data_IF_680018197773
#
_entry.id   IF_680018197773
#
_cell.length_a   1.000
_cell.length_b   1.000
_cell.length_c   1.000
_cell.angle_alpha   90.00
_cell.angle_beta   90.00
_cell.angle_gamma   90.00
#
_symmetry.space_group_name_H-M   'P 1'
#
loop_
_entity.id
_entity.type
_entity.pdbx_description
1 polymer ?
#
# COMPACT_ATOMS: atom_id res chain seq x y z
N UNK A 1 13.35 -1.55 3.68
CA UNK A 1 12.86 -1.94 3.00
C UNK A 1 11.40 -1.35 2.72
N UNK A 2 10.74 -0.44 1.93
CA UNK A 2 9.66 0.13 1.99
C UNK A 2 8.73 -0.64 2.53
N UNK A 3 8.52 -0.12 3.99
CA UNK A 3 7.15 -0.31 4.73
C UNK A 3 5.98 -0.18 4.46
N UNK A 4 5.65 1.04 3.60
CA UNK A 4 4.75 1.89 3.24
C UNK A 4 4.51 3.25 2.38
N UNK A 5 3.46 3.43 0.95
CA UNK A 5 3.97 4.56 -0.10
C UNK A 5 2.66 5.00 -0.28
N UNK A 6 2.92 6.57 -0.58
CA UNK A 6 2.00 7.68 -0.51
C UNK A 6 2.11 6.73 -1.79
N UNK A 7 1.17 6.66 -2.89
CA UNK A 7 0.96 6.16 -4.40
C UNK A 7 -0.21 7.59 -5.19
N UNK A 8 0.12 7.52 -6.37
CA UNK A 8 -0.93 7.94 -6.90
C UNK A 8 -2.45 6.83 -7.23
N UNK A 9 -3.54 7.25 -5.93
CA UNK A 9 -4.32 6.15 -5.91
C UNK A 9 -5.39 7.30 -6.84
N UNK A 10 -5.41 8.02 -7.61
CA UNK A 10 -6.65 8.19 -8.84
C UNK A 10 -6.05 7.72 -10.44
N UNK A 11 -6.82 6.80 -11.03
CA UNK A 11 -6.26 6.14 -11.57
C UNK A 11 -6.25 7.38 -12.92
N UNK A 12 -6.88 8.42 -12.77
CA UNK A 12 -7.36 9.82 -13.96
C UNK A 12 -5.98 10.36 -14.17
N UNK A 13 -5.09 10.29 -13.52
CA UNK A 13 -3.55 10.64 -13.40
C UNK A 13 -3.08 10.11 -14.49
N UNK A 14 -2.61 8.69 -14.31
CA UNK A 14 -2.41 7.93 -15.27
C UNK A 14 -2.76 7.75 -16.74
N UNK A 15 -4.27 8.19 -16.31
CA UNK A 15 -5.10 8.47 -18.22
C UNK A 15 -4.16 9.51 -18.26
N UNK A 16 -4.31 10.58 -17.79
CA UNK A 16 -3.92 12.07 -18.39
C UNK A 16 -2.16 12.17 -18.60
N UNK A 17 -1.21 11.59 -17.80
CA UNK A 17 0.25 11.25 -18.03
C UNK A 17 0.57 10.54 -19.00
N UNK A 18 -0.20 9.50 -19.01
CA UNK A 18 0.38 7.98 -20.09
C UNK A 18 -0.47 7.73 -21.30
N UNK A 19 -1.43 8.43 -21.14
CA UNK A 19 -2.57 7.61 -21.91
C UNK A 19 -2.93 6.35 -21.82
N UNK A 20 -2.78 6.27 -20.58
CA UNK A 20 -3.05 4.41 -20.31
C UNK A 20 -4.79 4.48 -19.77
N UNK A 21 -5.27 3.08 -20.35
CA UNK A 21 -6.86 2.78 -20.46
C UNK A 21 -6.68 2.03 -18.75
N UNK A 22 -7.83 2.52 -18.30
CA UNK A 22 -8.12 2.21 -17.09
C UNK A 22 -8.80 0.35 -17.20
N UNK A 23 -8.50 -0.60 -16.51
CA UNK A 23 -9.04 -1.81 -16.54
C UNK A 23 -10.31 -1.86 -15.47
N UNK A 24 -11.65 -1.46 -16.19
CA UNK A 24 -12.83 -0.69 -15.27
C UNK A 24 -13.52 -2.20 -14.66
N UNK A 25 -13.34 -3.66 -15.82
CA UNK A 25 -14.17 -5.32 -15.18
C UNK A 25 -13.12 -5.17 -14.05
N UNK A 26 -12.08 -5.21 -13.54
CA UNK A 26 -10.94 -5.62 -12.38
C UNK A 26 -11.17 -4.44 -11.38
N UNK A 27 -11.55 -3.29 -11.88
CA UNK A 27 -11.90 -2.24 -10.43
C UNK A 27 -13.28 -2.78 -10.37
N UNK A 28 -14.11 -2.65 -11.22
CA UNK A 28 -15.59 -3.14 -10.95
C UNK A 28 -15.82 -4.43 -9.84
N UNK A 29 -14.87 -5.71 -10.21
CA UNK A 29 -14.77 -6.63 -9.31
C UNK A 29 -14.36 -6.59 -8.11
N UNK A 30 -13.11 -5.83 -8.17
CA UNK A 30 -12.62 -5.27 -6.43
C UNK A 30 -13.59 -5.26 -5.53
N UNK A 31 -14.60 -3.83 -5.47
CA UNK A 31 -15.53 -3.14 -5.66
C UNK A 31 -16.16 -3.96 -5.27
N UNK A 32 -16.87 -4.94 -6.13
CA UNK A 32 -18.26 -5.49 -5.74
C UNK A 32 -17.67 -7.04 -4.72
N UNK A 33 -16.79 -7.36 -5.07
CA UNK A 33 -16.15 -8.65 -4.27
C UNK A 33 -16.03 -8.17 -2.56
N UNK A 34 -15.40 -7.19 -2.58
CA UNK A 34 -15.64 -6.34 -1.08
C UNK A 34 -16.96 -6.05 -0.64
N UNK A 35 -17.70 -4.93 -1.26
CA UNK A 35 -18.91 -4.44 -0.90
C UNK A 35 -20.10 -6.04 -0.64
N UNK A 36 -19.82 -7.33 -1.27
CA UNK A 36 -20.26 -8.67 -1.17
C UNK A 36 -20.23 -9.13 0.23
N UNK A 37 -18.58 -8.90 0.82
CA UNK A 37 -18.28 -9.41 1.75
C UNK A 37 -16.99 -10.71 1.53
N UNK A 38 -17.04 -11.25 -0.01
CA UNK A 38 -16.23 -12.07 -0.64
C UNK A 38 -14.63 -11.80 -0.42
N UNK A 39 -14.48 -10.26 -0.45
CA UNK A 39 -13.28 -9.88 -0.18
C UNK A 39 -12.88 -8.92 1.21
N UNK A 40 -11.54 -9.28 1.92
CA UNK A 40 -11.49 -7.85 2.54
C UNK A 40 -10.48 -7.17 2.18
N UNK A 41 -10.49 -7.05 1.17
CA UNK A 41 -9.80 -5.86 0.32
C UNK A 41 -9.57 -4.66 0.88
N UNK A 42 -8.49 -4.33 0.87
CA UNK A 42 -8.02 -2.95 2.00
C UNK A 42 -7.81 -2.21 0.85
N UNK A 43 -8.20 -1.09 0.66
CA UNK A 43 -8.63 -0.15 -0.31
C UNK A 43 -7.98 1.08 -0.15
N UNK A 44 -7.06 2.21 -0.61
CA UNK A 44 -6.85 3.50 -0.10
C UNK A 44 -8.04 4.43 -0.65
N UNK A 45 -8.42 5.18 0.76
CA UNK A 45 -9.74 5.78 0.05
C UNK A 45 -9.57 6.84 -0.70
N UNK A 46 -8.27 7.42 -0.94
CA UNK A 46 -8.31 7.89 -2.38
C UNK A 46 -8.60 7.21 -3.64
N UNK A 47 -8.70 5.90 -4.19
CA UNK A 47 -8.69 5.41 -4.76
C UNK A 47 -10.08 5.06 -4.94
N UNK A 48 -10.95 5.20 -3.84
CA UNK A 48 -12.67 5.15 -3.60
C UNK A 48 -12.70 6.71 -4.27
N UNK A 49 -12.46 7.99 -3.63
CA UNK A 49 -12.49 8.87 -4.31
C UNK A 49 -12.41 9.42 -5.74
N UNK A 50 -11.61 8.96 -6.48
CA UNK A 50 -11.62 9.05 -7.99
C UNK A 50 -13.13 8.68 -8.78
N UNK A 51 -14.28 7.67 -7.97
CA UNK A 51 -15.30 7.45 -8.38
C UNK A 51 -16.06 8.44 -8.12
N UNK A 52 -16.06 9.50 -7.29
CA UNK A 52 -16.97 10.58 -6.55
C UNK A 52 -17.86 11.57 -7.42
N UNK A 53 -17.29 11.34 -8.66
CA UNK A 53 -17.75 12.30 -9.89
C UNK A 53 -17.86 11.27 -11.23
N UNK A 54 -18.75 10.33 -10.91
CA UNK A 54 -18.63 9.38 -12.28
C UNK A 54 -19.33 9.72 -13.27
N UNK A 55 -18.47 9.51 -14.65
CA UNK A 55 -19.07 9.82 -15.72
C UNK A 55 -19.83 8.90 -16.91
N UNK A 56 -19.32 7.55 -16.51
CA UNK A 56 -20.13 6.48 -17.08
C UNK A 56 -21.06 5.16 -15.98
N UNK A 57 -21.28 4.61 -16.76
CA UNK A 57 -22.52 3.74 -15.93
C UNK A 57 -21.81 2.29 -15.15
N UNK A 58 -20.39 2.21 -15.87
CA UNK A 58 -19.48 1.02 -14.72
C UNK A 58 -18.80 2.16 -13.71
N UNK A 59 -18.74 3.38 -13.76
CA UNK A 59 -18.11 4.45 -12.73
C UNK A 59 -19.70 4.36 -11.57
N UNK A 60 -20.88 4.82 -12.28
CA UNK A 60 -22.00 4.95 -11.27
C UNK A 60 -22.15 3.81 -10.67
N UNK A 61 -22.08 2.07 -10.89
CA UNK A 61 -22.03 1.11 -10.42
C UNK A 61 -21.01 1.06 -9.15
N UNK A 62 -20.22 1.26 -9.65
CA UNK A 62 -18.84 1.09 -8.50
C UNK A 62 -19.12 2.30 -7.52
N UNK A 63 -19.57 3.44 -8.30
CA UNK A 63 -20.14 4.28 -6.72
C UNK A 63 -20.81 3.76 -6.05
N UNK A 64 -21.79 3.32 -6.55
CA UNK A 64 -22.82 2.27 -5.42
C UNK A 64 -22.35 1.03 -4.63
N UNK A 65 -21.37 0.47 -4.90
CA UNK A 65 -20.78 -0.53 -4.96
C UNK A 65 -20.16 0.24 -3.35
N UNK A 66 -18.77 1.19 -3.59
CA UNK A 66 -18.66 1.98 -2.55
C UNK A 66 -19.15 2.48 -1.72
N UNK A 67 -20.58 3.23 -2.10
CA UNK A 67 -21.84 3.79 -1.10
C UNK A 67 -21.73 2.76 -0.28
N UNK A 68 -22.62 1.15 -0.53
CA UNK A 68 -23.05 0.54 -0.01
C UNK A 68 -22.09 -0.22 1.28
N UNK A 69 -20.95 -0.12 0.46
CA UNK A 69 -19.79 -0.78 2.06
C UNK A 69 -19.33 0.31 3.14
N UNK A 70 -19.74 1.60 2.31
CA UNK A 70 -19.52 2.63 3.52
C UNK A 70 -20.43 2.83 4.65
N UNK A 71 -21.95 2.54 3.65
CA UNK A 71 -22.66 2.83 4.93
C UNK A 71 -23.14 1.34 5.73
N UNK A 72 -22.71 0.09 5.08
CA UNK A 72 -22.46 -1.12 6.44
C UNK A 72 -20.96 -0.79 7.20
N UNK A 73 -20.00 -0.21 6.99
CA UNK A 73 -19.19 0.15 7.67
C UNK A 73 -19.69 1.64 9.04
N UNK A 74 -20.07 2.27 8.30
CA UNK A 74 -20.87 3.31 9.23
C UNK A 74 -21.43 2.62 10.69
N UNK A 75 -22.48 1.65 9.46
CA UNK A 75 -23.47 1.17 10.96
C UNK A 75 -22.35 0.21 12.09
N UNK A 76 -21.22 -0.63 11.73
CA UNK A 76 -20.68 -1.19 12.49
C UNK A 76 -19.82 -0.35 13.06
N UNK A 77 -18.98 0.39 12.44
CA UNK A 77 -18.47 1.72 13.82
C UNK A 77 -19.26 2.43 14.51
N UNK A 78 -20.45 2.77 13.83
CA UNK A 78 -20.93 3.26 15.25
C UNK A 78 -21.83 2.09 16.57
N UNK A 79 -22.01 1.13 16.19
CA UNK A 79 -22.43 0.06 17.17
C UNK A 79 -21.37 -0.39 17.77
N UNK A 80 -20.00 -0.02 17.38
CA UNK A 80 -19.03 -0.89 18.29
C UNK A 80 -18.43 0.70 19.03
N UNK A 81 -18.97 2.20 18.66
CA UNK A 81 -18.28 3.05 19.32
C UNK A 81 -19.28 2.90 20.77
N UNK A 82 -20.35 2.67 20.49
CA UNK A 82 -21.70 2.41 21.31
C UNK A 82 -21.28 1.47 22.43
N UNK A 83 -20.68 -0.18 22.06
CA UNK A 83 -20.00 -0.78 22.91
C UNK A 83 -18.98 -0.34 23.67
N UNK A 84 -17.92 0.38 22.96
CA UNK A 84 -16.84 0.75 23.43
C UNK A 84 -17.09 1.92 24.58
N UNK A 85 -18.08 3.14 24.10
CA UNK A 85 -18.64 3.66 25.36
C UNK A 85 -18.95 3.13 26.81
N UNK A 86 -20.19 2.29 26.22
CA UNK A 86 -20.13 1.18 27.78
C UNK A 86 -19.44 0.94 28.35
N UNK A 87 -18.29 0.08 27.63
CA UNK A 87 -17.37 -0.55 28.38
C UNK A 87 -16.09 0.30 29.20
N UNK A 88 -16.34 1.62 28.39
CA UNK A 88 -15.41 2.78 29.10
C UNK A 88 -16.40 3.14 30.65
N UNK A 89 -17.59 3.19 30.40
CA UNK A 89 -18.33 4.19 31.95
C UNK A 89 -18.37 2.54 33.01
N UNK A 90 -18.40 1.49 32.34
CA UNK A 90 -18.69 0.86 33.28
C UNK A 90 -17.08 0.24 33.98
N UNK A 91 -15.76 0.40 33.57
CA UNK A 91 -14.40 0.74 33.66
C UNK A 91 -14.30 1.80 34.73
N UNK A 92 -14.97 2.70 34.52
CA UNK A 92 -14.28 4.45 34.95
C UNK A 92 -15.36 4.02 36.53
N UNK A 93 -16.32 3.47 36.49
CA UNK A 93 -16.98 3.10 37.36
C UNK A 93 -16.34 1.91 38.55
N UNK A 94 -16.31 0.98 37.96
CA UNK A 94 -15.13 0.30 38.65
C UNK A 94 -14.07 1.24 39.55
N UNK A 95 -13.25 1.41 38.63
CA UNK A 95 -12.29 2.05 39.19
C UNK A 95 -12.44 3.13 40.34
N UNK A 96 -13.61 4.05 40.51
CA UNK A 96 -14.09 5.18 41.32
C UNK A 96 -14.35 3.84 42.72
N UNK A 97 -14.57 3.00 42.82
CA UNK A 97 -14.90 1.83 44.21
C UNK A 97 -13.47 1.40 44.33
N UNK A 98 -12.74 1.05 43.47
CA UNK A 98 -11.84 -0.16 43.49
C UNK A 98 -10.50 0.06 42.57
N UNK A 99 -9.35 0.16 42.41
CA UNK A 99 -8.24 0.37 41.73
C UNK A 99 -7.96 -0.58 41.20
N UNK A 100 -8.28 -1.54 39.89
CA UNK A 100 -8.04 -2.67 39.58
C UNK A 100 -7.11 -2.66 38.12
N UNK A 101 -6.18 -3.61 38.27
CA UNK A 101 -5.10 -4.00 36.96
C UNK A 101 -6.47 -3.94 35.84
N UNK A 102 -7.59 -4.85 36.02
CA UNK A 102 -8.66 -5.55 35.32
C UNK A 102 -8.89 -4.17 34.72
N UNK A 103 -9.74 -3.27 35.34
CA UNK A 103 -10.52 -2.35 34.81
C UNK A 103 -9.54 -0.90 34.68
N UNK A 104 -8.38 -0.38 35.03
CA UNK A 104 -7.39 0.17 34.10
C UNK A 104 -7.23 -0.24 32.44
N UNK A 105 -7.18 -1.66 32.48
CA UNK A 105 -6.24 -1.84 31.33
C UNK A 105 -7.60 -1.52 30.09
N UNK A 106 -9.26 -2.14 30.99
CA UNK A 106 -10.39 -1.71 29.90
C UNK A 106 -10.63 -0.85 29.72
N UNK A 107 -10.48 0.60 30.41
CA UNK A 107 -10.36 1.86 30.46
C UNK A 107 -9.76 2.13 29.05
N UNK A 108 -8.29 2.09 29.43
CA UNK A 108 -7.17 2.08 28.06
C UNK A 108 -7.49 1.91 26.81
N UNK A 109 -7.98 0.26 26.64
CA UNK A 109 -8.70 -0.16 25.68
C UNK A 109 -9.50 0.27 25.19
N UNK A 110 -10.98 0.68 25.97
CA UNK A 110 -11.73 1.38 25.31
C UNK A 110 -11.53 3.01 24.61
N UNK A 111 -10.67 3.16 25.53
CA UNK A 111 -10.83 5.08 24.77
C UNK A 111 -9.75 4.75 23.11
N UNK A 112 -8.80 4.29 23.50
CA UNK A 112 -8.19 3.93 21.88
C UNK A 112 -8.87 3.51 21.05
N UNK A 113 -9.75 2.39 21.04
CA UNK A 113 -11.16 1.74 20.25
C UNK A 113 -12.27 2.95 20.01
N UNK A 114 -12.38 3.76 20.60
CA UNK A 114 -13.32 5.05 20.75
C UNK A 114 -12.72 5.87 19.64
N UNK A 115 -10.83 6.38 20.42
CA UNK A 115 -10.61 7.25 19.13
C UNK A 115 -10.58 6.80 18.17
N UNK A 116 -10.35 5.54 17.64
CA UNK A 116 -9.88 4.80 16.57
C UNK A 116 -11.61 5.12 15.72
N UNK A 117 -12.24 4.56 16.15
CA UNK A 117 -14.02 4.37 16.01
C UNK A 117 -14.11 5.94 14.92
N UNK A 118 -14.05 7.40 15.77
CA UNK A 118 -14.27 8.29 15.45
C UNK A 118 -13.35 8.35 14.53
N UNK A 119 -12.58 8.63 14.41
CA UNK A 119 -11.27 9.00 13.44
C UNK A 119 -11.73 7.71 12.42
N UNK A 120 -12.11 6.60 12.06
CA UNK A 120 -12.63 6.07 11.38
C UNK A 120 -14.48 6.54 10.52
N UNK A 121 -15.06 6.91 11.10
CA UNK A 121 -16.03 7.71 11.25
C UNK A 121 -15.99 9.25 10.46
N UNK A 122 -15.18 9.90 10.96
CA UNK A 122 -14.72 11.13 10.31
C UNK A 122 -14.03 10.64 8.90
N UNK A 123 -13.13 9.65 8.48
CA UNK A 123 -12.62 9.59 7.35
C UNK A 123 -13.11 9.74 6.60
N UNK A 124 -14.45 8.70 6.66
CA UNK A 124 -15.50 7.99 5.91
C UNK A 124 -16.59 9.02 5.48
N UNK A 125 -16.40 10.06 6.16
CA UNK A 125 -17.45 11.35 6.13
C UNK A 125 -16.90 12.21 5.34
N UNK A 126 -15.76 12.75 5.70
CA UNK A 126 -14.43 13.76 4.95
C UNK A 126 -14.85 13.37 3.61
N UNK A 127 -14.68 15.19 2.95
CA UNK A 127 -14.93 15.17 1.44
C UNK A 127 -13.49 15.70 1.31
N UNK A 128 -12.57 16.00 1.89
CA UNK A 128 -11.34 17.08 1.76
C UNK A 128 -10.20 15.91 1.45
N UNK A 129 -9.84 15.74 0.61
CA UNK A 129 -8.37 14.89 0.78
C UNK A 129 -7.48 15.03 1.84
N UNK A 130 -6.27 14.15 2.09
CA UNK A 130 -5.34 14.05 2.87
C UNK A 130 -4.52 13.17 2.44
N UNK A 131 -2.87 13.45 2.76
CA UNK A 131 -1.98 12.92 2.27
C UNK A 131 -1.86 11.15 2.43
N UNK A 132 -2.62 10.81 3.93
CA UNK A 132 -2.61 9.63 4.54
C UNK A 132 -3.76 8.53 3.93
N UNK A 133 -4.72 9.11 2.86
CA UNK A 133 -5.71 8.59 1.76
C UNK A 133 -5.18 7.55 0.47
N UNK A 134 -4.15 8.38 0.38
CA UNK A 134 -3.35 7.56 -0.73
C UNK A 134 -1.74 6.84 -0.10
N UNK A 135 -1.81 6.56 1.01
CA UNK A 135 -0.82 6.03 1.77
C UNK A 135 -1.35 4.07 1.56
N UNK A 136 -0.11 3.48 0.96
CA UNK A 136 -0.30 1.79 0.94
C UNK A 136 0.47 1.15 1.78
N UNK A 137 0.12 0.27 2.29
CA UNK A 137 0.60 -1.05 3.64
C UNK A 137 0.79 -2.25 2.29
N UNK A 138 1.79 -3.42 3.08
CA UNK A 138 1.59 -5.03 2.35
C UNK A 138 0.17 -5.25 2.46
N UNK A 139 -0.88 -5.73 1.68
CA UNK A 139 -1.73 -6.06 1.71
C UNK A 139 -2.97 -5.13 0.90
N UNK A 140 -2.62 -3.83 0.78
CA UNK A 140 -3.33 -2.79 0.11
C UNK A 140 -3.34 -3.17 -1.15
N UNK A 141 -4.89 -2.35 -2.02
CA UNK A 141 -4.66 -2.23 -3.10
C UNK A 141 -3.60 -1.17 -3.88
N UNK A 142 -3.68 -1.10 -4.86
CA UNK A 142 -3.11 0.22 -5.84
C UNK A 142 -3.20 0.02 -7.18
N UNK A 143 -3.41 0.89 -8.08
CA UNK A 143 -3.20 1.64 -9.34
C UNK A 143 -2.13 1.00 -9.65
N UNK A 144 -1.74 -0.20 -10.77
CA UNK A 144 -0.36 -0.09 -10.86
C UNK A 144 -0.75 -0.13 -12.51
N UNK A 145 0.07 0.13 -13.24
CA UNK A 145 0.80 0.25 -14.80
C UNK A 145 1.39 -0.73 -15.41
N UNK A 146 0.55 -1.27 -16.31
CA UNK A 146 1.24 -3.03 -17.10
C UNK A 146 0.86 -2.52 -18.57
N UNK A 147 1.59 -2.79 -19.09
CA UNK A 147 1.07 -3.66 -20.75
C UNK A 147 0.78 -4.62 -20.82
N UNK A 148 -0.24 -4.55 -22.03
CA UNK A 148 -1.44 -5.45 -22.29
C UNK A 148 -1.78 -5.42 -23.86
N UNK A 149 -1.66 -6.39 -24.88
CA UNK A 149 -1.33 -6.22 -25.97
C UNK A 149 -1.07 -4.99 -26.59
N UNK A 150 -0.24 -4.57 -26.40
CA UNK A 150 0.64 -3.30 -26.64
C UNK A 150 -0.11 -1.58 -26.36
N UNK A 151 -1.04 -1.83 -25.14
CA UNK A 151 -1.50 -0.84 -24.57
C UNK A 151 -0.84 -0.84 -23.13
N UNK A 152 -0.94 0.52 -22.54
CA UNK A 152 -0.47 0.79 -21.03
C UNK A 152 -2.02 0.49 -20.37
N UNK A 153 -2.18 0.09 -19.10
CA UNK A 153 -3.48 -0.81 -18.49
C UNK A 153 -3.31 -0.49 -17.42
N UNK A 154 -3.95 0.10 -16.72
CA UNK A 154 -4.18 0.28 -15.18
C UNK A 154 -4.99 -0.61 -14.45
N UNK A 155 -4.27 -1.03 -13.70
CA UNK A 155 -5.55 -2.29 -13.07
C UNK A 155 -5.07 -1.65 -11.29
N UNK A 156 -6.60 -2.29 -10.77
CA UNK A 156 -6.22 -2.35 -9.29
C UNK A 156 -5.60 -3.83 -8.75
N UNK A 157 -4.35 -4.06 -8.23
CA UNK A 157 -3.30 -5.12 -7.51
C UNK A 157 -3.53 -4.73 -6.01
N UNK A 158 -2.91 -6.14 -5.21
CA UNK A 158 -2.62 -6.07 -3.97
C UNK A 158 -1.13 -6.29 -3.65
N UNK A 159 -0.84 -4.86 -2.81
CA UNK A 159 0.98 -4.63 -2.78
C UNK A 159 0.59 -6.03 -2.17
N UNK A 160 2.11 -6.83 -2.21
CA UNK A 160 2.38 -7.99 -1.40
C UNK A 160 1.80 -9.42 -2.38
N UNK A 161 2.86 -9.65 -3.38
CA UNK A 161 2.60 -10.58 -4.47
C UNK A 161 2.87 -12.11 -3.78
N UNK A 162 1.74 -12.42 -4.60
CA UNK A 162 1.39 -14.32 -4.63
C UNK A 162 1.56 -14.93 -5.46
N UNK A 163 2.89 -15.22 -6.08
CA UNK A 163 3.45 -15.62 -7.25
C UNK A 163 2.14 -16.61 -7.82
N UNK A 164 1.75 -16.68 -9.09
CA UNK A 164 1.30 -18.50 -9.63
C UNK A 164 2.17 -19.39 -9.47
N UNK A 165 1.30 -20.25 -8.82
CA UNK A 165 1.22 -21.44 -8.73
C UNK A 165 2.25 -21.87 -6.99
N UNK A 166 2.34 -21.04 -6.19
CA UNK A 166 2.32 -20.69 -4.90
C UNK A 166 1.33 -21.62 -4.16
N UNK A 167 0.99 -22.43 -2.96
CA UNK A 167 -0.38 -22.08 -2.15
C UNK A 167 -1.14 -20.42 -2.09
N UNK A 168 -2.03 -20.73 -1.45
CA UNK A 168 -3.05 -19.74 -0.90
C UNK A 168 -2.37 -18.80 -0.05
N UNK A 169 -1.78 -19.67 0.99
CA UNK A 169 -1.25 -19.54 2.05
C UNK A 169 0.19 -18.60 1.82
N UNK A 170 0.68 -18.74 0.95
CA UNK A 170 1.78 -18.89 1.14
C UNK A 170 2.80 -16.98 1.63
N UNK A 171 2.03 -15.89 1.35
CA UNK A 171 2.29 -14.65 1.36
C UNK A 171 1.72 -14.44 2.44
N UNK A 172 1.28 -15.01 3.39
CA UNK A 172 0.37 -14.88 4.85
C UNK A 172 1.90 -15.67 5.80
N UNK A 173 2.20 -16.61 5.37
CA UNK A 173 3.21 -17.23 6.08
C UNK A 173 4.40 -16.36 5.60
N UNK A 174 4.51 -16.35 4.78
CA UNK A 174 6.10 -15.11 4.12
C UNK A 174 6.02 -13.86 3.98
N UNK A 175 5.23 -12.83 4.82
CA UNK A 175 5.05 -11.18 4.44
C UNK A 175 5.69 -10.67 3.72
N UNK A 176 7.40 -11.22 3.27
CA UNK A 176 7.75 -9.77 3.55
C UNK A 176 7.99 -9.95 1.23
N UNK A 177 7.09 -10.56 0.86
CA UNK A 177 6.22 -10.55 -0.92
C UNK A 177 5.63 -9.47 -1.67
N UNK A 178 5.95 -8.33 -0.80
CA UNK A 178 5.85 -6.83 -1.10
C UNK A 178 7.10 -6.14 -1.86
N UNK A 179 8.14 -6.61 -1.42
CA UNK A 179 9.55 -6.26 -1.68
C UNK A 179 10.21 -6.99 -2.64
N UNK A 180 10.37 -7.05 -3.99
CA UNK A 180 11.18 -7.72 -4.84
C UNK A 180 13.10 -7.21 -4.87
N UNK A 181 13.52 -8.09 -3.92
CA UNK A 181 14.87 -7.56 -3.99
C UNK A 181 15.68 -8.78 -5.31
N UNK A 182 16.30 -7.17 -5.58
CA UNK A 182 17.30 -6.81 -6.74
C UNK A 182 18.23 -8.28 -7.19
N UNK A 183 19.20 -8.71 -5.77
CA UNK A 183 19.55 -9.56 -5.73
C UNK A 183 18.84 -10.98 -5.45
N UNK A 184 17.63 -11.29 -5.70
CA UNK A 184 16.57 -12.47 -5.78
C UNK A 184 16.13 -12.43 -7.17
N UNK A 185 15.78 -11.95 -7.87
CA UNK A 185 15.22 -11.50 -9.62
C UNK A 185 15.12 -12.83 -9.60
N UNK A 186 16.76 -13.33 -10.07
CA UNK A 186 16.37 -15.02 -11.19
C UNK A 186 16.22 -15.60 -9.91
N UNK A 187 16.08 -15.71 -8.87
CA UNK A 187 15.83 -16.77 -7.70
C UNK A 187 14.59 -17.03 -7.62
N UNK A 188 14.23 -16.35 -6.35
CA UNK A 188 12.15 -16.59 -5.86
C UNK A 188 11.65 -15.84 -7.18
N UNK A 189 11.96 -14.53 -8.11
CA UNK A 189 10.91 -14.12 -8.57
C UNK A 189 11.78 -14.39 -9.51
N UNK A 190 12.03 -15.19 -10.34
CA UNK A 190 12.27 -15.69 -11.90
C UNK A 190 11.12 -15.93 -12.34
N UNK A 191 9.68 -16.14 -12.47
CA UNK A 191 8.74 -16.72 -12.37
C UNK A 191 8.55 -15.24 -13.42
N UNK A 192 8.72 -14.30 -12.92
CA UNK A 192 7.65 -12.81 -13.02
C UNK A 192 9.05 -11.81 -13.68
N UNK A 193 10.42 -11.91 -12.88
CA UNK A 193 11.23 -11.32 -13.98
C UNK A 193 11.46 -11.37 -15.46
N UNK A 194 11.44 -10.37 -16.30
CA UNK A 194 11.51 -10.91 -17.52
C UNK A 194 10.11 -11.03 -18.41
N UNK A 195 8.92 -11.17 -18.07
CA UNK A 195 7.44 -11.63 -18.28
C UNK A 195 7.10 -10.98 -17.57
N UNK A 196 6.26 -10.00 -16.31
CA UNK A 196 5.24 -9.97 -15.91
C UNK A 196 6.09 -8.34 -14.85
N UNK A 197 5.75 -7.13 -15.60
CA UNK A 197 6.39 -5.86 -15.25
C UNK A 197 5.20 -5.33 -14.93
N UNK A 198 5.57 -4.43 -14.16
CA UNK A 198 4.48 -3.26 -13.51
C UNK A 198 5.06 -1.84 -13.28
N UNK A 199 4.84 -0.82 -13.32
CA UNK A 199 4.69 0.21 -12.48
C UNK A 199 3.67 1.03 -11.67
N UNK A 200 4.08 0.94 -10.79
CA UNK A 200 3.47 1.69 -9.62
C UNK A 200 4.12 3.16 -9.42
N UNK A 201 3.33 3.98 -9.28
CA UNK A 201 3.27 5.61 -9.09
C UNK A 201 3.71 6.17 -7.40
N UNK A 202 4.75 6.52 -7.29
CA UNK A 202 4.85 6.79 -5.48
C UNK A 202 5.27 8.02 -5.51
N UNK A 203 4.45 9.34 -4.66
CA UNK A 203 5.07 10.29 -4.38
C UNK A 203 6.19 10.55 -3.17
N UNK A 204 5.84 9.88 -2.26
CA UNK A 204 6.99 9.44 -1.28
C UNK A 204 6.56 7.86 -0.80
N UNK A 205 7.74 7.66 -0.16
CA UNK A 205 8.13 6.49 0.75
C UNK A 205 8.11 6.35 2.26
N UNK A 206 7.74 5.97 2.70
CA UNK A 206 8.07 5.56 4.35
C UNK A 206 8.62 4.38 5.19
N UNK A 207 9.27 4.53 6.57
CA UNK A 207 10.19 3.81 6.44
C UNK A 207 10.05 3.46 7.97
N UNK A 208 10.42 2.61 8.41
CA UNK A 208 10.45 2.53 10.25
C UNK A 208 11.66 2.22 10.37
N UNK A 209 12.30 3.10 11.10
CA UNK A 209 13.80 3.32 11.74
C UNK A 209 14.34 3.16 13.21
N UNK A 210 15.16 2.37 13.68
CA UNK A 210 15.88 2.66 14.80
C UNK A 210 16.25 3.82 15.27
N UNK A 211 15.22 4.00 16.54
CA UNK A 211 15.67 5.90 17.23
C UNK A 211 16.64 6.14 17.71
N UNK A 212 17.21 5.12 18.23
CA UNK A 212 18.69 5.20 18.49
C UNK A 212 19.61 5.14 16.93
N UNK A 213 19.53 4.38 16.06
CA UNK A 213 20.14 4.90 14.41
C UNK A 213 20.15 6.34 14.43
N UNK A 214 18.64 6.47 14.47
CA UNK A 214 18.59 8.23 14.04
C UNK A 214 19.21 9.10 14.95
N UNK A 215 19.59 9.19 16.24
CA UNK A 215 19.93 10.20 16.87
C UNK A 215 21.36 10.04 17.12
N UNK A 216 22.00 8.92 16.75
CA UNK A 216 23.26 8.30 16.80
C UNK A 216 23.89 8.08 18.00
N UNK A 217 22.63 7.47 18.64
CA UNK A 217 23.21 7.30 20.37
C UNK A 217 23.71 5.18 20.38
N UNK A 218 23.94 5.01 21.35
CA UNK A 218 24.29 3.67 21.83
C UNK A 218 22.64 2.91 22.34
N UNK A 219 22.51 1.76 21.31
CA UNK A 219 21.14 1.12 21.19
C UNK A 219 21.00 0.74 22.84
N UNK A 220 22.27 0.57 23.82
CA UNK A 220 22.36 -0.18 24.71
C UNK A 220 20.84 1.18 26.04
N UNK A 221 20.80 2.95 25.45
CA UNK A 221 20.47 3.68 26.16
C UNK A 221 19.16 4.04 25.60
N UNK A 222 18.61 3.26 24.84
CA UNK A 222 17.30 2.85 24.10
C UNK A 222 16.31 1.58 24.68
N UNK A 223 15.14 1.59 24.85
CA UNK A 223 14.53 0.95 25.41
C UNK A 223 14.46 -0.10 23.16
N UNK A 224 14.60 -1.45 23.40
CA UNK A 224 14.87 -1.98 22.14
C UNK A 224 13.57 -1.72 21.03
N UNK A 225 12.67 -1.32 21.83
CA UNK A 225 10.99 -0.64 20.56
C UNK A 225 10.94 0.64 20.08
N UNK A 226 11.88 1.54 20.20
CA UNK A 226 11.62 2.92 20.18
C UNK A 226 11.96 3.02 18.85
N UNK A 227 10.93 2.66 17.74
CA UNK A 227 11.06 2.91 16.40
C UNK A 227 10.40 4.60 16.15
N UNK A 228 10.97 4.92 14.78
CA UNK A 228 10.29 6.05 14.22
C UNK A 228 9.82 6.05 13.06
N UNK A 229 8.94 6.43 12.54
CA UNK A 229 8.49 6.71 10.86
C UNK A 229 8.90 7.98 10.29
N UNK A 230 10.08 7.41 8.92
CA UNK A 230 10.76 8.46 8.60
C UNK A 230 9.52 8.40 7.39
N UNK A 231 9.40 9.69 6.60
CA UNK A 231 8.64 9.92 5.59
C UNK A 231 10.33 10.83 4.73
N UNK A 232 10.36 9.83 3.03
CA UNK A 232 11.25 9.86 2.36
C UNK A 232 10.67 10.64 1.01
N UNK A 233 11.24 12.22 0.46
CA UNK A 233 10.49 12.53 -0.26
C UNK A 233 11.63 13.08 -1.17
N UNK A 234 11.47 12.70 -2.18
CA UNK A 234 12.37 13.23 -3.92
C UNK A 234 12.95 14.57 -3.62
N UNK A 235 13.87 15.22 -3.66
CA UNK A 235 14.17 16.81 -3.66
C UNK A 235 13.82 17.50 -4.66
N UNK A 236 13.38 17.07 -5.91
CA UNK A 236 13.26 17.49 -7.54
C UNK A 236 11.43 17.51 -7.35
N UNK A 237 10.46 16.79 -6.11
CA UNK A 237 9.55 16.74 -6.04
C UNK A 237 8.66 16.15 -7.26
N UNK A 238 9.30 15.58 -7.98
CA UNK A 238 8.99 14.82 -8.84
C UNK A 238 8.40 13.38 -8.44
N UNK A 239 7.74 12.71 -9.50
CA UNK A 239 6.51 11.18 -9.09
C UNK A 239 7.64 10.62 -9.13
N UNK A 240 8.09 9.25 -8.52
CA UNK A 240 9.07 8.50 -8.54
C UNK A 240 7.98 7.01 -9.66
N UNK A 241 8.24 6.71 -10.50
CA UNK A 241 7.92 5.62 -11.38
C UNK A 241 8.69 3.98 -10.95
N UNK A 242 8.27 3.47 -10.34
CA UNK A 242 8.45 2.08 -9.31
C UNK A 242 8.76 1.18 -10.10
N UNK A 243 9.60 0.70 -10.31
CA UNK A 243 9.63 -0.61 -10.98
C UNK A 243 8.98 -1.97 -9.81
N UNK A 244 8.41 -2.58 -10.51
CA UNK A 244 7.46 -3.64 -9.89
C UNK A 244 7.58 -4.77 -11.20
N UNK A 245 6.98 -6.07 -10.27
CA UNK A 245 7.31 -7.04 -10.41
C UNK A 245 5.32 -7.39 -10.40
N UNK A 246 4.70 -8.40 -11.41
CA UNK A 246 3.27 -8.26 -10.69
C UNK A 246 2.94 -9.84 -11.06
N UNK A 247 2.02 -10.71 -10.42
CA UNK A 247 1.27 -11.93 -10.92
C UNK A 247 -0.37 -11.85 -10.89
N UNK A 248 -0.86 -12.62 -12.04
CA UNK A 248 -2.04 -13.18 -11.62
C UNK A 248 -1.91 -14.65 -10.99
N UNK A 249 -2.63 -14.94 -9.85
CA UNK A 249 -3.11 -16.17 -9.17
C UNK A 249 -4.07 -16.48 -9.22
N UNK A 250 -4.19 -17.83 -9.68
CA UNK A 250 -5.36 -18.90 -9.30
C UNK A 250 -5.22 -20.08 -8.81
N UNK A 251 -6.46 -20.54 -8.15
CA UNK A 251 -6.25 -21.46 -7.95
C UNK A 251 -8.14 -22.36 -7.58
N UNK A 252 -8.09 -23.24 -7.78
CA UNK A 252 -9.62 -24.23 -7.57
C UNK A 252 -10.05 -23.38 -6.03
N UNK A 253 -11.19 -23.08 -6.33
CA UNK A 253 -11.92 -22.72 -5.16
C UNK A 253 -11.53 -21.18 -4.66
N UNK A 254 -10.88 -20.61 -4.84
CA UNK A 254 -10.21 -18.97 -4.49
C UNK A 254 -10.43 -18.60 -5.24
N UNK A 255 -10.57 -16.89 -4.85
CA UNK A 255 -10.59 -16.30 -6.41
C UNK A 255 -9.37 -15.78 -6.97
N UNK A 256 -9.52 -15.53 -7.74
CA UNK A 256 -8.27 -14.54 -9.10
C UNK A 256 -7.93 -13.02 -8.28
N UNK A 257 -6.17 -13.79 -8.08
CA UNK A 257 -5.92 -12.57 -7.40
C UNK A 257 -4.72 -12.05 -8.18
N UNK A 258 -4.92 -10.64 -8.69
CA UNK A 258 -3.49 -9.76 -9.12
C UNK A 258 -2.70 -9.10 -8.01
N UNK A 259 -1.46 -8.91 -7.79
CA UNK A 259 -0.83 -8.27 -6.71
C UNK A 259 0.34 -8.70 -7.44
N UNK A 260 1.63 -7.85 -6.37
CA UNK A 260 2.40 -6.69 -6.97
C UNK A 260 3.69 -6.40 -6.04
N UNK A 261 4.64 -6.67 -6.19
CA UNK A 261 6.05 -6.55 -5.67
C UNK A 261 6.65 -4.94 -5.99
N UNK A 262 7.47 -3.99 -5.70
CA UNK A 262 8.12 -3.42 -5.77
C UNK A 262 9.65 -3.66 -5.31
N UNK A 263 10.23 -3.15 -6.71
CA UNK A 263 11.95 -4.11 -6.74
C UNK A 263 12.72 -2.95 -6.31
N UNK A 264 13.36 -3.74 -5.00
CA UNK A 264 14.51 -2.85 -3.74
C UNK A 264 15.84 -3.15 -4.37
N UNK A 265 16.56 -2.39 -4.07
CA UNK A 265 17.88 -2.40 -4.04
C UNK A 265 18.61 -1.66 -3.17
N UNK A 266 20.28 -1.88 -2.88
CA UNK A 266 20.33 -0.48 -1.64
C UNK A 266 20.27 0.64 -1.73
N UNK A 267 20.08 1.09 -0.84
CA UNK A 267 19.31 2.51 -0.18
C UNK A 267 20.74 3.79 -0.77
N UNK A 268 20.23 4.86 -1.60
CA UNK A 268 21.42 5.64 -1.43
C UNK A 268 21.81 6.24 -0.37
N UNK A 269 23.25 7.23 -0.33
CA UNK A 269 23.89 7.31 0.97
C UNK A 269 22.75 7.89 2.20
N UNK A 270 21.69 8.87 1.88
CA UNK A 270 21.13 9.68 2.63
C UNK A 270 19.72 9.08 3.12
N UNK A 271 19.86 7.78 2.94
CA UNK A 271 18.36 6.58 3.08
C UNK A 271 19.17 5.71 3.93
N UNK A 272 20.59 5.32 3.74
CA UNK A 272 21.56 4.21 4.36
C UNK A 272 21.82 5.20 5.75
N UNK A 273 22.06 6.38 5.84
CA UNK A 273 22.41 6.92 6.40
C UNK A 273 21.38 7.74 8.25
N UNK A 274 19.92 7.44 7.50
CA UNK A 274 18.94 7.43 8.21
C UNK A 274 18.49 5.90 8.61
N UNK A 275 19.57 4.73 8.82
CA UNK A 275 19.37 3.55 9.46
C UNK A 275 18.41 2.79 8.52
N UNK A 276 18.38 2.95 7.21
CA UNK A 276 17.53 2.23 6.40
C UNK A 276 18.28 0.96 5.31
N UNK A 277 18.32 -0.46 5.04
CA UNK A 277 18.92 -0.83 4.23
C UNK A 277 18.66 -1.45 3.07
N UNK A 278 17.51 -0.30 2.77
CA UNK A 278 17.07 -0.90 1.06
C UNK A 278 15.76 -0.15 0.51
N UNK A 279 16.25 0.57 -0.35
CA UNK A 279 15.08 1.49 -1.52
C UNK A 279 14.42 0.81 -2.33
N UNK A 280 13.16 1.00 -3.01
CA UNK A 280 12.67 0.99 -4.04
C UNK A 280 13.32 1.77 -5.38
N UNK A 281 12.99 1.25 -5.96
CA UNK A 281 13.97 1.76 -7.50
C UNK A 281 12.97 2.63 -8.39
N UNK A 282 13.09 3.73 -8.27
CA UNK A 282 12.38 4.48 -9.76
C UNK A 282 12.69 4.39 -10.99
N UNK A 283 12.30 3.95 -12.06
CA UNK A 283 13.11 3.88 -13.10
C UNK A 283 12.75 5.71 -13.91
N UNK A 284 13.40 5.73 -14.75
CA UNK A 284 13.34 7.08 -15.79
C UNK A 284 12.16 7.27 -16.53
N UNK A 285 11.65 8.29 -17.41
CA UNK A 285 10.35 8.27 -17.48
C UNK A 285 10.34 7.58 -18.95
N UNK A 286 11.76 7.65 -20.16
CA UNK A 286 11.82 7.38 -20.62
C UNK A 286 11.91 5.91 -21.04
N UNK A 287 12.30 5.39 -19.47
CA UNK A 287 12.70 3.55 -19.79
C UNK A 287 11.29 2.33 -19.50
N UNK A 288 10.00 4.00 -19.08
CA UNK A 288 8.44 2.64 -18.63
C UNK A 288 7.99 1.78 -19.85
N UNK A 289 8.10 2.19 -21.57
CA UNK A 289 7.83 1.22 -22.30
C UNK A 289 8.25 0.02 -22.35
N UNK A 290 10.18 0.35 -22.32
CA UNK A 290 10.38 -1.03 -22.85
C UNK A 290 10.89 -1.96 -21.23
N UNK A 291 10.51 -1.00 -19.87
CA UNK A 291 9.95 -1.89 -18.79
C UNK A 291 9.14 -2.54 -18.96
N UNK A 292 8.03 -1.98 -18.73
CA UNK A 292 6.38 -2.67 -19.42
C UNK A 292 6.63 -3.72 -20.61
N UNK A 293 7.17 -3.84 -21.40
CA UNK A 293 7.61 -4.67 -22.31
C UNK A 293 8.96 -5.89 -22.02
N UNK A 294 8.93 -6.89 -21.05
CA UNK A 294 10.02 -7.55 -20.71
C UNK A 294 10.14 -8.35 -21.79
N UNK A 295 11.26 -8.77 -21.92
CA UNK A 295 12.07 -10.11 -22.51
C UNK A 295 13.01 -10.83 -21.57
N UNK A 296 12.33 -12.13 -21.94
CA UNK A 296 12.88 -13.09 -21.03
C UNK A 296 13.81 -14.10 -21.38
N UNK A 297 14.58 -13.59 -22.84
CA UNK A 297 16.04 -13.91 -23.35
C UNK A 297 16.65 -12.98 -23.04
N UNK A 298 16.71 -11.46 -22.96
CA UNK A 298 17.16 -10.56 -22.75
C UNK A 298 16.95 -9.65 -21.24
N UNK A 299 17.38 -10.53 -20.05
CA UNK A 299 17.20 -10.39 -18.77
C UNK A 299 18.23 -8.67 -18.44
N UNK A 300 19.38 -8.71 -19.43
CA UNK A 300 20.72 -7.91 -18.99
C UNK A 300 20.40 -6.56 -19.69
N UNK A 301 18.86 -6.43 -20.49
CA UNK A 301 18.37 -4.71 -20.97
C UNK A 301 17.44 -4.60 -19.95
N UNK A 302 16.64 -5.53 -18.70
CA UNK A 302 16.12 -5.22 -17.47
C UNK A 302 17.03 -4.69 -16.60
N UNK A 303 18.03 -5.27 -16.20
CA UNK A 303 18.82 -4.81 -15.45
C UNK A 303 19.47 -3.43 -16.03
N UNK A 304 20.12 -3.20 -16.82
CA UNK A 304 20.41 -1.74 -17.51
C UNK A 304 19.03 -0.75 -17.40
N UNK A 305 17.75 -1.06 -17.59
CA UNK A 305 16.97 0.05 -16.86
C UNK A 305 17.12 0.17 -15.06
N UNK A 306 17.33 -1.02 -14.78
CA UNK A 306 17.30 -0.46 -13.03
C UNK A 306 18.43 -0.36 -12.52
N UNK A 307 19.84 -0.25 -13.76
CA UNK A 307 20.95 0.38 -13.08
C UNK A 307 20.68 2.27 -13.45
N UNK A 308 20.18 2.64 -15.14
CA UNK A 308 19.53 3.19 -15.10
C UNK A 308 18.56 4.06 -14.33
N UNK A 309 18.55 4.03 -13.42
CA UNK A 309 17.36 4.06 -12.49
C UNK A 309 17.24 5.75 -12.42
N UNK A 310 16.10 6.12 -11.52
CA UNK A 310 16.62 7.61 -11.38
C UNK A 310 16.96 7.83 -9.78
N UNK A 311 17.56 8.83 -9.57
CA UNK A 311 18.68 9.12 -8.51
C UNK A 311 17.99 10.64 -7.79
N UNK A 312 17.37 11.15 -7.57
CA UNK A 312 17.13 12.16 -6.71
C UNK A 312 17.47 11.72 -5.29
N UNK A 313 18.09 12.67 -4.82
CA UNK A 313 18.46 12.97 -3.15
C UNK A 313 16.79 13.25 -2.56
N UNK A 314 16.58 12.40 -1.40
CA UNK A 314 15.85 12.27 -0.76
C UNK A 314 15.71 12.95 0.64
N UNK A 315 15.17 14.03 0.86
CA UNK A 315 15.00 14.36 1.87
C UNK A 315 14.03 13.65 3.05
N UNK A 316 14.13 13.58 4.22
CA UNK A 316 13.53 12.99 5.33
C UNK A 316 12.93 13.92 6.45
N UNK A 317 12.06 13.43 6.71
CA UNK A 317 11.49 14.05 8.43
C UNK A 317 10.69 13.13 8.78
N UNK A 318 10.08 13.53 10.34
CA UNK A 318 9.65 12.58 11.00
C UNK A 318 7.92 12.30 10.28
N UNK A 319 7.40 11.06 9.93
CA UNK A 319 6.26 11.25 9.90
C UNK A 319 4.94 11.60 10.47
N UNK A 320 4.09 12.30 10.57
CA UNK A 320 2.78 12.99 10.97
C UNK A 320 2.02 11.70 11.22
#
# INVERSE_FOLDING_TARGET
MCYSAQVVADYKKFVRTFGATMDMHEFARLFFERAEGASKAKIPKAMEDAFGEPKTDAEREIKALIGRFNAEQTTKLEQDLFKQRKRLADAERTLQTKVTKAATESQRIATDKIAWAKGKLEDLQRTEPKPRDSRIFPGHYSPVMVIENGRRIVRPMRYQCRIAGKPASYDVKYPGTYNARRDNLEGFWKPLFGYSHAVMLVDVFYENVQKAKLEGTLSETHDQRENVVLEFRPSNGELMHVACLWSRWSAPDEPDLLSFAAITDEPPPEVAAAGHDRCIIPIKPENIDTWLNPDASDLAAMYAILDDRDRPYYEHRLAA
#
